data_IF_562474650054
#
_entry.id   IF_562474650054
#
_cell.length_a   1.000
_cell.length_b   1.000
_cell.length_c   1.000
_cell.angle_alpha   90.00
_cell.angle_beta   90.00
_cell.angle_gamma   90.00
#
_symmetry.space_group_name_H-M   'P 1'
#
loop_
_entity.id
_entity.type
_entity.pdbx_description
1 polymer ?
#
# COMPACT_ATOMS: atom_id res chain seq x y z
N UNK A 1 24.05 -23.11 37.09
CA UNK A 1 23.25 -21.93 37.50
C UNK A 1 23.45 -20.94 37.40
N UNK A 2 24.54 -20.52 36.99
CA UNK A 2 25.48 -19.26 37.13
C UNK A 2 24.69 -18.23 36.10
N UNK A 3 24.34 -18.66 34.77
CA UNK A 3 23.56 -18.24 33.51
C UNK A 3 22.50 -17.65 33.74
N UNK A 4 21.55 -17.72 34.73
CA UNK A 4 20.33 -18.23 35.25
C UNK A 4 19.91 -16.73 36.39
N UNK A 5 20.99 -16.84 36.89
CA UNK A 5 21.48 -16.04 38.11
C UNK A 5 21.56 -14.50 37.19
N UNK A 6 22.65 -14.17 36.13
CA UNK A 6 23.43 -13.10 35.43
C UNK A 6 22.15 -12.42 34.70
N UNK A 7 20.99 -13.58 33.99
CA UNK A 7 19.67 -12.48 33.44
C UNK A 7 18.85 -12.13 34.55
N UNK A 8 18.97 -12.93 35.64
CA UNK A 8 17.72 -11.73 36.92
C UNK A 8 18.41 -11.00 36.96
N UNK A 9 19.78 -10.71 37.20
CA UNK A 9 20.63 -9.92 37.74
C UNK A 9 20.38 -8.32 36.77
N UNK A 10 20.61 -9.00 35.44
CA UNK A 10 20.76 -7.91 34.99
C UNK A 10 19.03 -7.29 34.63
N UNK A 11 18.01 -8.03 34.48
CA UNK A 11 16.50 -7.73 34.46
C UNK A 11 16.06 -7.28 35.54
N UNK A 12 16.87 -7.25 36.60
CA UNK A 12 16.85 -6.79 37.84
C UNK A 12 17.20 -5.99 38.58
N UNK A 13 18.01 -5.36 37.65
CA UNK A 13 18.59 -3.70 37.59
C UNK A 13 19.72 -3.58 38.89
N UNK A 14 20.13 -4.83 39.56
CA UNK A 14 21.31 -5.18 40.67
C UNK A 14 22.50 -5.34 40.43
N UNK A 15 22.75 -5.08 38.63
CA UNK A 15 24.17 -4.52 38.06
C UNK A 15 24.56 -3.20 37.99
N UNK A 16 23.13 -2.28 38.20
CA UNK A 16 23.60 -1.22 38.63
C UNK A 16 24.00 -0.68 39.84
N UNK A 17 23.85 -1.24 40.65
CA UNK A 17 24.04 -1.33 42.16
C UNK A 17 25.53 -1.23 42.51
N UNK A 18 26.12 -2.09 41.45
CA UNK A 18 27.45 -2.55 41.66
C UNK A 18 28.23 -1.27 41.77
N UNK A 19 29.24 -0.58 42.34
CA UNK A 19 29.78 0.74 43.11
C UNK A 19 30.68 0.76 41.48
N UNK A 20 31.38 0.30 40.37
CA UNK A 20 31.37 0.79 39.18
C UNK A 20 30.46 1.54 38.35
N UNK A 21 29.58 0.95 38.42
CA UNK A 21 28.13 1.17 37.21
C UNK A 21 27.75 2.39 37.94
N UNK A 22 27.69 2.79 39.25
CA UNK A 22 26.89 4.22 40.07
C UNK A 22 27.74 5.30 39.63
N UNK A 23 29.14 5.27 39.49
CA UNK A 23 30.46 6.38 39.03
C UNK A 23 29.99 6.60 37.44
N UNK A 24 29.08 6.02 36.71
CA UNK A 24 29.06 6.48 35.26
C UNK A 24 27.56 5.69 34.81
N UNK A 25 27.17 6.50 35.77
CA UNK A 25 25.11 6.23 35.63
C UNK A 25 24.68 6.90 34.73
N UNK A 26 25.33 8.10 34.43
CA UNK A 26 24.71 8.97 33.34
C UNK A 26 24.86 8.14 31.70
N UNK A 27 26.30 7.82 31.91
CA UNK A 27 26.18 6.53 30.28
C UNK A 27 25.25 5.39 30.12
N UNK A 28 24.96 4.98 31.72
CA UNK A 28 23.82 3.62 31.60
C UNK A 28 22.37 4.27 30.71
N UNK A 29 22.34 5.56 31.35
CA UNK A 29 20.96 6.31 31.37
C UNK A 29 21.07 6.68 30.09
N UNK A 30 22.03 7.17 29.20
CA UNK A 30 22.45 7.47 27.85
C UNK A 30 21.85 5.82 27.12
N UNK A 31 22.48 4.90 27.11
CA UNK A 31 22.21 3.91 26.39
C UNK A 31 20.81 3.16 26.61
N UNK A 32 20.41 3.86 27.49
CA UNK A 32 18.98 2.92 28.56
C UNK A 32 17.67 4.02 26.97
N UNK A 33 18.04 5.03 27.17
CA UNK A 33 17.64 6.42 26.05
C UNK A 33 17.71 5.61 24.48
N UNK A 34 19.05 5.52 24.04
CA UNK A 34 19.11 4.84 22.61
C UNK A 34 18.60 3.97 22.82
N UNK A 35 18.21 2.32 23.08
CA UNK A 35 17.16 1.16 23.25
C UNK A 35 16.29 1.93 23.19
N UNK A 36 15.65 2.66 24.12
CA UNK A 36 14.21 2.89 24.12
C UNK A 36 13.66 3.88 22.75
N UNK A 37 15.10 4.46 22.29
CA UNK A 37 14.54 5.19 20.71
C UNK A 37 14.57 4.46 19.90
N UNK A 38 15.53 3.09 19.95
CA UNK A 38 15.90 2.19 18.81
C UNK A 38 14.31 1.20 18.54
N UNK A 39 13.57 1.21 19.59
CA UNK A 39 12.85 0.46 19.86
C UNK A 39 11.71 0.84 19.26
N UNK A 40 11.24 2.40 19.54
CA UNK A 40 10.00 3.05 19.19
C UNK A 40 10.61 3.78 17.41
N UNK A 41 12.11 3.37 17.30
CA UNK A 41 11.58 4.05 15.51
C UNK A 41 11.63 2.76 14.63
N UNK A 42 11.94 1.20 15.11
CA UNK A 42 11.16 0.49 14.67
C UNK A 42 9.82 0.14 14.35
N UNK A 43 9.34 -0.12 15.63
CA UNK A 43 8.09 -0.33 15.66
C UNK A 43 7.18 0.92 14.77
N UNK A 44 7.42 2.04 14.49
CA UNK A 44 7.05 2.86 14.20
C UNK A 44 7.05 2.85 12.03
N UNK A 45 8.89 2.28 12.09
CA UNK A 45 8.83 1.80 10.36
C UNK A 45 7.92 0.78 10.10
N UNK A 46 7.84 -0.33 11.19
CA UNK A 46 7.22 -1.62 11.02
C UNK A 46 5.38 -1.52 10.70
N UNK A 47 4.90 -0.16 11.69
CA UNK A 47 3.79 0.21 10.96
C UNK A 47 3.53 0.64 9.59
N UNK A 48 4.34 2.02 9.27
CA UNK A 48 4.30 2.32 8.00
C UNK A 48 4.92 1.71 6.93
N UNK A 49 5.92 0.26 7.16
CA UNK A 49 5.94 -0.57 6.47
C UNK A 49 4.52 -1.29 5.70
N UNK A 50 3.73 -1.55 6.74
CA UNK A 50 2.55 -2.66 7.23
C UNK A 50 1.20 -1.56 5.97
N UNK A 51 0.97 -0.31 6.43
CA UNK A 51 0.69 0.31 5.76
C UNK A 51 0.97 0.46 4.23
N UNK A 52 2.22 0.79 4.08
CA UNK A 52 2.57 0.65 2.47
C UNK A 52 2.65 -0.62 1.82
N UNK A 53 2.45 -1.63 2.05
CA UNK A 53 2.09 -2.67 1.52
C UNK A 53 0.50 -3.34 1.50
N UNK A 54 -0.12 -2.39 2.58
CA UNK A 54 -1.93 -2.32 1.68
C UNK A 54 -2.19 -1.67 1.27
N UNK A 55 -1.53 0.03 1.23
CA UNK A 55 -1.74 0.77 -0.27
C UNK A 55 -1.01 0.35 -1.31
N UNK A 56 -0.44 -0.25 -1.52
CA UNK A 56 0.36 -0.68 -2.93
C UNK A 56 -0.54 -2.27 -3.22
N UNK A 57 -1.38 -3.05 -2.59
CA UNK A 57 -2.34 -3.49 -3.07
C UNK A 57 -3.28 -3.00 -3.46
N UNK A 58 -4.29 -1.84 -2.79
CA UNK A 58 -5.40 -1.57 -3.12
C UNK A 58 -4.93 -0.55 -4.29
N UNK A 59 -3.81 -0.26 -4.59
CA UNK A 59 -3.35 0.94 -6.37
C UNK A 59 -3.70 -0.22 -7.07
N UNK A 60 -3.39 -1.66 -7.17
CA UNK A 60 -2.61 -2.49 -7.81
C UNK A 60 -4.03 -3.08 -8.30
N UNK A 61 -5.14 -3.24 -7.31
CA UNK A 61 -6.53 -3.39 -7.66
C UNK A 61 -7.52 -2.74 -8.07
N UNK A 62 -7.25 -1.29 -8.01
CA UNK A 62 -8.05 -0.06 -8.34
C UNK A 62 -7.68 -0.14 -9.81
N UNK A 63 -6.50 -0.35 -10.13
CA UNK A 63 -5.83 -0.37 -11.59
C UNK A 63 -6.14 -1.27 -12.31
N UNK A 64 -6.53 -2.68 -12.15
CA UNK A 64 -7.11 -3.47 -12.25
C UNK A 64 -8.16 -3.88 -12.81
N UNK A 65 -9.00 -2.91 -11.55
CA UNK A 65 -10.83 -2.73 -11.78
C UNK A 65 -11.06 -1.45 -13.05
N UNK A 66 -10.41 -0.30 -13.08
CA UNK A 66 -10.03 0.90 -13.94
C UNK A 66 -9.65 0.08 -15.57
N UNK A 67 -8.65 -1.00 -15.45
CA UNK A 67 -8.88 -1.94 -17.37
C UNK A 67 -9.83 -2.63 -17.25
N UNK A 68 -10.30 -3.20 -15.99
CA UNK A 68 -11.49 -3.98 -16.65
C UNK A 68 -12.83 -3.04 -17.13
N UNK A 69 -13.16 -1.74 -16.37
CA UNK A 69 -14.37 -0.72 -16.80
C UNK A 69 -14.04 -0.70 -18.35
N UNK A 70 -12.75 0.17 -18.20
CA UNK A 70 -11.98 0.35 -20.11
C UNK A 70 -12.54 -0.70 -20.76
N UNK A 71 -11.78 -1.78 -20.43
CA UNK A 71 -11.89 -2.63 -21.52
C UNK A 71 -13.64 -2.84 -22.04
N UNK A 72 -14.45 -2.95 -21.06
CA UNK A 72 -15.96 -3.15 -20.69
C UNK A 72 -16.60 -2.08 -21.89
N UNK A 73 -16.46 -0.48 -21.48
CA UNK A 73 -16.27 0.46 -22.87
C UNK A 73 -16.17 0.60 -23.63
N UNK A 74 -14.43 -0.18 -24.06
CA UNK A 74 -14.02 -0.12 -25.03
C UNK A 74 -14.86 -1.34 -26.03
N UNK A 75 -15.37 -2.59 -25.79
CA UNK A 75 -15.93 -3.54 -26.29
C UNK A 75 -17.70 -2.78 -26.83
N UNK A 76 -17.77 -2.21 -25.56
CA UNK A 76 -19.48 -1.63 -26.29
C UNK A 76 -19.18 -0.90 -26.88
N UNK A 77 -18.43 0.09 -26.92
CA UNK A 77 -18.24 1.03 -28.23
C UNK A 77 -17.87 0.58 -29.56
N UNK A 78 -17.72 -1.28 -29.55
CA UNK A 78 -17.59 -1.43 -30.96
C UNK A 78 -19.08 -1.11 -32.22
N UNK A 79 -19.18 -0.88 -32.85
CA UNK A 79 -19.83 -0.49 -34.02
C UNK A 79 -21.07 -2.05 -33.96
N UNK A 80 -20.08 -2.85 -34.36
CA UNK A 80 -20.66 -4.05 -34.36
C UNK A 80 -21.58 -4.73 -33.35
N UNK A 81 -21.44 -4.11 -31.88
CA UNK A 81 -22.14 -4.42 -30.35
C UNK A 81 -22.85 -3.54 -30.17
N UNK A 82 -22.84 -2.07 -30.83
CA UNK A 82 -23.83 -1.05 -31.13
C UNK A 82 -24.84 -1.05 -31.96
N UNK A 83 -24.71 -1.73 -33.09
CA UNK A 83 -25.75 -2.45 -33.98
C UNK A 83 -26.52 -3.61 -33.18
N UNK A 84 -25.68 -4.40 -32.77
CA UNK A 84 -26.85 -5.70 -31.86
C UNK A 84 -27.34 -4.86 -31.10
N UNK A 85 -27.33 -3.96 -30.29
CA UNK A 85 -28.09 -3.23 -29.31
C UNK A 85 -28.78 -2.52 -29.90
N UNK A 86 -28.63 -1.50 -30.62
CA UNK A 86 -29.82 -0.75 -31.36
C UNK A 86 -30.98 -1.53 -31.92
N UNK A 87 -30.47 -2.86 -32.38
CA UNK A 87 -31.44 -3.64 -32.97
C UNK A 87 -32.39 -4.73 -31.65
N UNK A 88 -31.78 -5.08 -30.50
CA UNK A 88 -32.36 -5.09 -29.70
C UNK A 88 -33.28 -4.13 -29.07
N UNK A 89 -32.89 -2.73 -29.12
CA UNK A 89 -34.30 -1.75 -28.94
C UNK A 89 -35.05 -1.45 -29.79
N UNK A 90 -35.18 -2.14 -31.16
CA UNK A 90 -36.05 -2.10 -32.20
C UNK A 90 -35.62 -0.75 -33.13
N UNK A 91 -34.94 0.14 -32.26
CA UNK A 91 -34.48 0.71 -33.32
C UNK A 91 -34.10 0.80 -34.83
N UNK A 92 -34.80 1.65 -35.76
CA UNK A 92 -34.63 1.62 -37.20
C UNK A 92 -33.27 2.12 -38.07
N UNK A 93 -32.07 2.66 -36.66
CA UNK A 93 -31.22 2.91 -37.24
C UNK A 93 -30.07 2.13 -37.80
N UNK A 94 -29.60 2.43 -39.11
CA UNK A 94 -28.61 1.30 -39.28
C UNK A 94 -27.64 2.21 -39.78
N UNK A 95 -26.01 1.13 -39.48
CA UNK A 95 -24.80 1.88 -39.81
C UNK A 95 -24.61 2.24 -41.17
N UNK A 96 -24.09 3.32 -41.43
CA UNK A 96 -23.68 4.13 -42.60
C UNK A 96 -22.35 3.07 -42.97
N UNK A 97 -22.90 2.71 -44.57
CA UNK A 97 -21.98 2.37 -45.24
C UNK A 97 -20.85 2.64 -45.87
N UNK A 98 -21.49 4.24 -46.51
CA UNK A 98 -20.25 5.10 -46.70
C UNK A 98 -19.67 6.36 -45.15
N UNK A 99 -18.63 6.29 -45.75
CA UNK A 99 -17.70 7.40 -44.45
C UNK A 99 -18.34 8.44 -44.88
N UNK A 100 -18.35 9.55 -43.81
CA UNK A 100 -18.72 10.99 -44.14
C UNK A 100 -17.93 11.76 -44.49
N UNK A 101 -18.68 12.33 -46.21
CA UNK A 101 -17.71 13.39 -46.87
C UNK A 101 -18.37 14.79 -46.77
N UNK A 102 -17.15 15.66 -46.23
CA UNK A 102 -17.68 16.89 -46.60
C UNK A 102 -18.61 17.39 -47.99
N UNK A 103 -19.72 18.03 -47.44
CA UNK A 103 -20.13 18.43 -48.08
C UNK A 103 -20.17 19.77 -48.41
N UNK A 104 -19.41 20.18 -49.60
CA UNK A 104 -19.01 21.55 -50.22
C UNK A 104 -20.87 22.20 -51.14
N UNK A 105 -20.54 23.21 -50.72
CA UNK A 105 -22.05 24.20 -51.14
C UNK A 105 -21.34 25.08 -51.97
N UNK A 106 -21.78 24.50 -53.24
CA UNK A 106 -21.54 25.54 -54.57
C UNK A 106 -22.70 27.11 -54.37
#
# INVERSE_FOLDING_TARGET
MAKKKWVSDIMGGQILISSGIMQQMGFVLYIFLLVILYISLNFTIENRLVAERHNQREIKNLKAHYTGIKARLLYQSKRIEIEKKLLEYNSQLKSPANPPSIIELD
#
